data_IF_093945333563
#
_entry.id   IF_093945333563
#
_cell.length_a   1.000
_cell.length_b   1.000
_cell.length_c   1.000
_cell.angle_alpha   90.00
_cell.angle_beta   90.00
_cell.angle_gamma   90.00
#
_symmetry.space_group_name_H-M   'P 1'
#
loop_
_entity.id
_entity.type
_entity.pdbx_description
1 polymer ?
#
# COMPACT_ATOMS: atom_id res chain seq x y z
N UNK A 1 41.72 -14.03 -12.10
CA UNK A 1 41.56 -15.53 -12.33
C UNK A 1 40.17 -15.28 -11.32
N UNK A 2 39.13 -15.33 -12.25
CA UNK A 2 37.74 -15.11 -11.26
C UNK A 2 37.50 -16.50 -10.90
N UNK A 3 37.15 -17.09 -9.73
CA UNK A 3 36.90 -18.31 -8.62
C UNK A 3 35.83 -18.10 -8.94
N UNK A 4 35.46 -19.22 -10.35
CA UNK A 4 34.51 -19.80 -10.32
C UNK A 4 33.35 -20.57 -9.53
N UNK A 5 33.97 -20.87 -8.20
CA UNK A 5 33.42 -21.26 -7.07
C UNK A 5 32.14 -19.85 -6.49
N UNK A 6 30.54 -20.29 -6.90
CA UNK A 6 29.97 -19.44 -6.44
C UNK A 6 29.67 -18.76 -5.21
N UNK A 7 29.00 -18.06 -4.84
CA UNK A 7 28.72 -18.04 -2.61
C UNK A 7 27.51 -18.44 -2.86
N UNK A 8 28.01 -18.84 -0.96
CA UNK A 8 26.84 -19.03 -0.08
C UNK A 8 25.38 -17.85 0.23
N UNK A 9 24.83 -18.22 0.19
CA UNK A 9 23.45 -17.34 0.25
C UNK A 9 22.58 -18.02 1.35
N UNK A 10 22.51 -17.57 2.31
CA UNK A 10 21.18 -17.92 3.78
C UNK A 10 19.79 -17.48 3.35
N UNK A 11 18.88 -18.46 3.12
CA UNK A 11 17.70 -17.95 2.66
C UNK A 11 16.62 -18.50 4.08
N UNK A 12 16.07 -17.57 4.55
CA UNK A 12 15.73 -17.62 5.60
C UNK A 12 16.65 -17.99 6.84
N UNK A 13 15.64 -19.43 8.36
CA UNK A 13 16.60 -19.50 9.70
C UNK A 13 17.27 -20.83 8.95
N UNK A 14 16.65 -21.42 8.02
CA UNK A 14 17.09 -22.70 8.43
C UNK A 14 18.01 -23.38 7.10
N UNK A 15 18.07 -22.64 5.75
CA UNK A 15 18.59 -22.92 4.67
C UNK A 15 19.58 -22.29 3.60
N UNK A 16 20.72 -23.03 3.71
CA UNK A 16 21.89 -22.11 3.04
C UNK A 16 21.63 -23.02 1.32
N UNK A 17 21.93 -21.61 0.20
CA UNK A 17 21.89 -22.05 -0.97
C UNK A 17 23.35 -21.61 -1.58
N UNK A 18 24.07 -22.73 -3.11
CA UNK A 18 24.83 -21.84 -3.74
C UNK A 18 24.60 -21.01 -4.60
N UNK A 19 24.99 -20.02 -4.72
CA UNK A 19 24.62 -18.52 -6.02
C UNK A 19 25.50 -17.96 -6.85
N UNK A 20 25.51 -18.32 -8.13
CA UNK A 20 26.42 -18.02 -9.29
C UNK A 20 26.10 -17.01 -9.62
N UNK A 21 25.23 -15.92 -9.32
CA UNK A 21 25.15 -14.40 -9.42
C UNK A 21 26.16 -13.70 -9.73
N UNK A 22 26.62 -13.04 -10.86
CA UNK A 22 27.53 -12.03 -10.49
C UNK A 22 27.33 -10.43 -10.37
N UNK A 23 26.43 -10.69 -10.69
CA UNK A 23 25.38 -8.67 -10.54
C UNK A 23 25.21 -8.88 -8.83
N UNK A 24 25.56 -7.77 -8.05
CA UNK A 24 25.13 -7.64 -6.69
C UNK A 24 23.65 -6.92 -6.69
N UNK A 25 22.48 -7.39 -6.43
CA UNK A 25 21.40 -6.55 -6.11
C UNK A 25 21.25 -5.73 -5.40
N UNK A 26 20.82 -4.40 -5.77
CA UNK A 26 21.39 -3.28 -4.97
C UNK A 26 19.68 -2.56 -3.92
N UNK A 27 19.10 -3.34 -4.06
CA UNK A 27 17.74 -3.33 -4.06
C UNK A 27 17.03 -4.47 -3.82
N UNK A 28 16.61 -4.67 -2.41
CA UNK A 28 15.76 -5.91 -1.77
C UNK A 28 14.53 -5.42 -2.57
N UNK A 29 14.02 -7.04 -2.58
CA UNK A 29 12.08 -6.86 -2.87
C UNK A 29 11.47 -6.20 -1.86
N UNK A 30 10.41 -5.42 -2.65
CA UNK A 30 9.36 -4.27 -1.73
C UNK A 30 8.00 -5.58 -1.63
N UNK A 31 7.41 -4.92 -0.42
CA UNK A 31 5.80 -5.58 -0.24
C UNK A 31 5.43 -5.85 -1.50
N UNK A 32 5.20 -7.46 -1.95
CA UNK A 32 4.50 -7.55 -3.06
C UNK A 32 3.08 -7.25 -3.08
N UNK A 33 2.31 -7.39 -1.88
CA UNK A 33 1.16 -6.79 -2.31
C UNK A 33 1.10 -5.19 -1.59
N UNK A 34 1.91 -4.71 -1.65
CA UNK A 34 1.71 -2.73 -1.04
C UNK A 34 0.59 -2.27 -1.57
N UNK A 35 0.56 -2.93 -3.08
CA UNK A 35 -0.56 -1.83 -3.84
C UNK A 35 -2.11 -2.02 -2.99
N UNK A 36 -2.09 -3.32 -2.43
CA UNK A 36 -3.94 -3.61 -2.34
C UNK A 36 -3.89 -3.11 -0.80
N UNK A 37 -2.68 -2.87 -0.13
CA UNK A 37 -2.87 -2.22 1.46
C UNK A 37 -2.74 -0.97 1.09
N UNK A 38 -2.11 -0.16 0.40
CA UNK A 38 -2.07 0.87 0.24
C UNK A 38 -3.13 1.91 0.04
N UNK A 39 -3.39 1.48 -0.98
CA UNK A 39 -4.82 1.92 -1.63
C UNK A 39 -5.80 1.65 -0.79
N UNK A 40 -6.46 0.93 0.00
CA UNK A 40 -7.39 0.69 0.89
C UNK A 40 -6.91 1.62 2.02
N UNK A 41 -5.68 1.65 2.69
CA UNK A 41 -5.38 2.77 3.57
C UNK A 41 -5.63 3.76 3.23
N UNK A 42 -5.40 4.20 2.02
CA UNK A 42 -5.71 5.67 1.51
C UNK A 42 -7.20 5.70 1.40
N UNK A 43 -8.20 4.98 0.88
CA UNK A 43 -9.37 4.72 0.95
C UNK A 43 -9.95 5.19 2.38
N UNK A 44 -9.56 4.53 3.16
CA UNK A 44 -10.52 5.05 4.80
C UNK A 44 -9.77 5.95 5.37
N UNK A 45 -8.68 6.41 4.75
CA UNK A 45 -8.01 7.71 5.46
C UNK A 45 -8.21 9.04 4.67
N UNK A 46 -8.72 9.33 3.90
CA UNK A 46 -8.92 10.10 2.80
C UNK A 46 -10.11 10.18 1.71
N UNK A 47 -10.21 8.60 0.99
CA UNK A 47 -10.84 8.61 0.03
C UNK A 47 -12.39 8.49 0.33
N UNK A 48 -12.79 8.54 1.34
CA UNK A 48 -13.72 8.11 2.21
C UNK A 48 -14.58 9.16 2.12
N UNK A 49 -13.91 10.65 3.07
CA UNK A 49 -13.67 11.75 3.37
C UNK A 49 -13.94 12.59 2.19
N UNK A 50 -13.18 13.06 0.73
CA UNK A 50 -13.17 13.29 -0.15
C UNK A 50 -14.34 13.02 -0.87
N UNK A 51 -15.12 11.62 -1.11
CA UNK A 51 -16.29 11.62 -1.26
C UNK A 51 -17.82 11.86 -1.21
N UNK A 52 -17.44 11.92 0.44
CA UNK A 52 -18.46 13.08 1.45
C UNK A 52 -18.53 14.32 0.86
N UNK A 53 -17.38 15.13 0.89
CA UNK A 53 -16.99 15.96 0.65
C UNK A 53 -17.97 16.69 -0.74
N UNK A 54 -17.66 15.91 -1.73
CA UNK A 54 -18.01 16.08 -3.06
C UNK A 54 -19.91 16.48 -3.15
N UNK A 55 -20.30 15.89 -2.13
CA UNK A 55 -22.13 14.94 -2.60
C UNK A 55 -22.10 16.31 -1.83
N UNK A 56 -21.65 16.53 -0.36
CA UNK A 56 -22.64 18.12 0.11
C UNK A 56 -22.04 19.01 0.14
N UNK A 57 -22.90 20.37 1.16
CA UNK A 57 -24.28 19.80 1.45
C UNK A 57 -25.52 19.71 0.54
N UNK A 58 -26.05 18.78 1.17
CA UNK A 58 -27.13 17.96 -0.11
C UNK A 58 -28.35 19.32 0.63
N UNK A 59 -28.91 19.93 -0.70
CA UNK A 59 -30.20 21.17 -0.26
C UNK A 59 -31.37 20.60 -0.49
N UNK A 60 -32.46 20.77 0.15
CA UNK A 60 -34.31 20.83 -0.68
C UNK A 60 -34.48 21.58 -1.58
N UNK A 61 -35.31 21.55 -2.58
CA UNK A 61 -35.92 22.19 -3.80
C UNK A 61 -36.27 23.50 -3.51
N UNK A 62 -36.63 23.69 -1.50
CA UNK A 62 -36.62 25.15 -1.85
C UNK A 62 -35.89 26.28 -0.76
N UNK A 63 -34.93 25.57 -1.07
CA UNK A 63 -33.78 25.92 -0.16
C UNK A 63 -34.08 26.16 1.36
N UNK A 64 -34.73 25.42 1.71
CA UNK A 64 -35.15 25.66 3.26
C UNK A 64 -33.98 24.36 4.52
N UNK A 65 -33.96 23.63 4.03
CA UNK A 65 -33.42 22.57 4.65
C UNK A 65 -31.76 22.30 3.56
N UNK A 66 -30.97 22.22 4.86
CA UNK A 66 -29.53 20.96 4.04
C UNK A 66 -28.81 20.27 5.37
N UNK A 67 -28.46 19.25 4.39
CA UNK A 67 -27.92 17.99 4.97
C UNK A 67 -26.39 18.45 4.73
N UNK A 68 -25.73 18.44 6.19
CA UNK A 68 -24.16 18.41 5.93
C UNK A 68 -23.44 16.97 6.68
N UNK A 69 -22.25 16.66 5.77
CA UNK A 69 -21.79 15.39 6.57
C UNK A 69 -20.69 16.16 8.07
N UNK A 70 -20.73 15.38 8.82
CA UNK A 70 -19.61 15.58 10.22
C UNK A 70 -18.37 14.58 9.72
N UNK A 71 -18.92 13.52 10.34
CA UNK A 71 -17.79 12.26 10.31
C UNK A 71 -18.51 10.96 10.36
N UNK A 72 -17.91 10.13 10.37
CA UNK A 72 -18.20 8.70 10.12
C UNK A 72 -17.04 8.23 11.33
N UNK A 73 -17.39 6.68 11.31
CA UNK A 73 -16.59 5.70 12.02
C UNK A 73 -16.67 4.31 11.77
N UNK A 74 -15.33 3.74 11.59
CA UNK A 74 -15.35 2.64 11.58
C UNK A 74 -15.51 1.86 12.60
N UNK A 75 -16.11 0.19 12.52
CA UNK A 75 -16.58 -0.41 13.30
C UNK A 75 -15.02 -1.23 14.09
#
# INVERSE_FOLDING_TARGET
>A
MNNLAGHLVKYGKHRVRRSYSRIKEVLDLPNLIEVQTDSYKWFLDEGLREMFDDIMPIEDFQGKLSLEFVDYQLL
#
